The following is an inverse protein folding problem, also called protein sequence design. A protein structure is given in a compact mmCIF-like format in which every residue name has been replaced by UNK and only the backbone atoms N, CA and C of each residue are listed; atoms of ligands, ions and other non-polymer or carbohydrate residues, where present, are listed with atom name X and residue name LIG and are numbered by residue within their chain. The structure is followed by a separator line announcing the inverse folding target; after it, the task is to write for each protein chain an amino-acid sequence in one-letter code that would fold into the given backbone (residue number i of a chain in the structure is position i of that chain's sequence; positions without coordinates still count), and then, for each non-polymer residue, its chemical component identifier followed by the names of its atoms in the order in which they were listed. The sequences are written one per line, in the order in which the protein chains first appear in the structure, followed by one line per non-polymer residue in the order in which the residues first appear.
data_IF_008645627876
#
_entry.id   IF_008645627876
#
_cell.length_a   1.000
_cell.length_b   1.000
_cell.length_c   1.000
_cell.angle_alpha   90.00
_cell.angle_beta   90.00
_cell.angle_gamma   90.00
#
_symmetry.space_group_name_H-M   'P 1'
#
loop_
_entity.id
_entity.type
_entity.pdbx_description
1 polymer ?
#
# COMPACT_ATOMS: atom_id res chain seq x y z
N UNK A 1 -36.31 -8.59 14.93
CA UNK A 1 -36.35 -9.35 13.49
C UNK A 1 -37.26 -9.08 12.74
N UNK A 2 -37.55 -8.39 11.59
CA UNK A 2 -38.68 -7.85 10.88
C UNK A 2 -39.10 -9.21 9.68
N UNK A 3 -38.44 -10.04 8.90
CA UNK A 3 -38.50 -10.70 8.03
C UNK A 3 -39.58 -12.16 8.81
N UNK A 4 -40.61 -12.81 8.27
CA UNK A 4 -41.09 -13.70 9.21
C UNK A 4 -40.88 -15.02 8.60
N UNK A 5 -40.21 -14.99 7.66
CA UNK A 5 -39.64 -16.11 6.75
C UNK A 5 -38.30 -16.96 8.04
N UNK A 6 -37.27 -15.45 8.11
CA UNK A 6 -36.44 -15.55 8.67
C UNK A 6 -36.52 -16.17 10.15
N UNK A 7 -37.35 -14.92 10.77
CA UNK A 7 -37.64 -16.01 12.12
C UNK A 7 -38.33 -16.99 12.55
N UNK A 8 -39.20 -17.54 10.96
CA UNK A 8 -39.53 -18.99 11.30
C UNK A 8 -38.48 -20.03 11.24
N UNK A 9 -37.57 -19.67 9.96
CA UNK A 9 -36.35 -20.54 9.95
C UNK A 9 -35.40 -20.33 11.15
N UNK A 10 -35.14 -19.36 11.49
CA UNK A 10 -34.13 -19.44 13.34
C UNK A 10 -35.33 -20.04 14.15
N UNK A 11 -36.60 -20.74 14.62
CA UNK A 11 -37.44 -21.41 15.19
C UNK A 11 -37.07 -22.88 14.77
N UNK A 12 -36.38 -23.28 13.43
CA UNK A 12 -36.43 -24.65 13.24
C UNK A 12 -34.87 -24.56 13.54
N UNK A 13 -34.17 -23.62 13.50
CA UNK A 13 -32.58 -23.93 13.91
C UNK A 13 -31.82 -23.97 15.00
N UNK A 14 -33.42 -23.54 16.08
CA UNK A 14 -32.98 -23.02 17.59
C UNK A 14 -32.20 -21.92 17.48
N UNK A 15 -31.99 -20.99 16.32
CA UNK A 15 -31.55 -19.71 17.00
C UNK A 15 -32.29 -19.03 17.33
N UNK A 16 -31.66 -17.92 18.51
CA UNK A 16 -32.91 -17.02 19.32
C UNK A 16 -32.39 -15.58 19.25
N UNK A 17 -31.38 -15.53 18.22
CA UNK A 17 -30.81 -13.82 18.21
C UNK A 17 -30.16 -13.87 16.62
N UNK A 18 -30.15 -12.71 16.37
CA UNK A 18 -29.30 -12.02 14.95
C UNK A 18 -28.06 -12.38 14.97
N UNK A 19 -27.41 -12.66 16.35
CA UNK A 19 -25.75 -13.19 16.22
C UNK A 19 -25.71 -14.35 15.92
N UNK A 20 -26.25 -14.82 16.52
CA UNK A 20 -27.10 -16.51 16.39
C UNK A 20 -27.22 -16.94 14.70
N UNK A 21 -27.83 -16.06 13.67
CA UNK A 21 -27.54 -16.43 12.24
C UNK A 21 -26.58 -15.81 11.72
N UNK A 22 -25.71 -14.90 12.53
CA UNK A 22 -24.31 -14.23 12.12
C UNK A 22 -23.20 -15.84 12.13
N UNK A 23 -23.07 -16.08 13.14
CA UNK A 23 -22.48 -17.02 13.12
C UNK A 23 -23.03 -18.70 12.47
N UNK A 24 -24.31 -18.66 11.99
CA UNK A 24 -24.36 -19.94 11.01
C UNK A 24 -24.06 -19.71 9.50
N UNK A 25 -24.09 -18.72 9.63
CA UNK A 25 -23.85 -18.10 8.32
C UNK A 25 -22.28 -17.74 7.79
N UNK A 26 -21.95 -17.94 9.29
CA UNK A 26 -20.21 -17.42 8.70
C UNK A 26 -19.30 -18.84 9.03
N UNK A 27 -20.47 -19.51 10.05
CA UNK A 27 -19.33 -21.26 10.15
C UNK A 27 -19.46 -21.77 8.67
N UNK A 28 -20.75 -21.88 7.58
CA UNK A 28 -21.47 -22.03 6.41
C UNK A 28 -19.88 -22.08 5.24
N UNK A 29 -19.82 -20.49 5.74
CA UNK A 29 -18.72 -20.20 4.61
C UNK A 29 -17.63 -20.66 4.85
N UNK A 30 -16.68 -20.77 6.19
CA UNK A 30 -15.69 -21.08 6.66
C UNK A 30 -15.47 -22.68 6.63
N UNK A 31 -16.77 -23.36 6.79
CA UNK A 31 -16.44 -24.86 6.05
C UNK A 31 -16.53 -25.30 4.47
N UNK A 32 -17.00 -23.91 3.54
CA UNK A 32 -16.84 -23.92 2.08
C UNK A 32 -14.99 -23.80 2.32
N UNK A 33 -14.35 -22.95 2.69
CA UNK A 33 -13.61 -21.94 2.47
C UNK A 33 -12.19 -23.58 3.28
N UNK A 34 -12.53 -24.11 3.97
CA UNK A 34 -12.10 -25.56 4.84
C UNK A 34 -11.41 -26.46 3.05
N UNK A 35 -12.38 -26.48 2.58
CA UNK A 35 -11.82 -27.46 1.30
C UNK A 35 -11.18 -26.64 -0.10
N UNK A 36 -10.91 -25.45 0.21
CA UNK A 36 -10.21 -24.62 -0.71
C UNK A 36 -8.63 -24.69 0.19
N UNK A 37 -7.83 -24.75 -0.65
CA UNK A 37 -6.05 -24.64 -0.24
C UNK A 37 -5.93 -22.98 0.05
N UNK A 38 -6.89 -22.57 0.66
CA UNK A 38 -6.51 -20.63 1.09
C UNK A 38 -6.67 -20.22 2.68
N UNK A 39 -6.18 -19.43 3.04
CA UNK A 39 -6.26 -19.40 4.73
C UNK A 39 -7.24 -17.84 4.63
N UNK A 40 -8.07 -17.86 5.62
CA UNK A 40 -8.93 -16.80 5.76
C UNK A 40 -8.44 -15.84 6.29
N UNK A 41 -9.16 -14.67 6.17
CA UNK A 41 -8.62 -13.33 6.72
C UNK A 41 -10.23 -12.94 6.82
N UNK A 42 -10.59 -12.82 8.54
CA UNK A 42 -11.67 -12.53 8.65
C UNK A 42 -11.70 -11.26 9.91
N UNK A 43 -12.58 -10.08 9.65
CA UNK A 43 -12.97 -8.62 10.53
C UNK A 43 -13.34 -9.77 11.87
N UNK A 44 -12.75 -9.00 12.57
CA UNK A 44 -13.09 -9.41 14.61
C UNK A 44 -14.53 -9.74 14.64
N UNK A 45 -15.59 -9.39 14.01
CA UNK A 45 -16.78 -9.86 14.68
C UNK A 45 -16.74 -11.43 14.24
N UNK A 46 -16.41 -12.04 14.04
CA UNK A 46 -16.83 -12.94 13.73
C UNK A 46 -15.86 -14.27 14.67
N UNK A 47 -14.82 -13.70 15.29
CA UNK A 47 -14.45 -14.20 16.28
C UNK A 47 -14.83 -13.51 17.81
N UNK A 48 -15.81 -11.91 18.20
CA UNK A 48 -16.46 -11.79 18.80
C UNK A 48 -17.52 -12.79 18.84
N UNK A 49 -18.29 -13.47 17.89
CA UNK A 49 -19.35 -13.83 17.97
C UNK A 49 -19.05 -15.70 18.71
N UNK A 50 -17.70 -15.97 18.55
CA UNK A 50 -17.02 -16.79 19.05
C UNK A 50 -17.42 -18.21 18.09
N UNK A 51 -17.80 -17.28 16.55
CA UNK A 51 -17.69 -18.90 15.53
C UNK A 51 -16.05 -19.55 15.36
N UNK A 52 -16.38 -21.10 15.58
CA UNK A 52 -15.74 -21.94 15.36
C UNK A 52 -14.49 -21.47 14.07
N UNK A 53 -13.04 -20.98 13.98
CA UNK A 53 -12.17 -20.77 13.14
C UNK A 53 -11.41 -21.60 12.82
N UNK A 54 -11.48 -21.89 11.23
CA UNK A 54 -10.47 -22.91 11.08
C UNK A 54 -8.81 -22.39 11.13
N UNK A 55 -8.37 -23.48 11.59
CA UNK A 55 -6.57 -23.43 11.94
C UNK A 55 -5.86 -22.38 10.65
N UNK A 56 -5.47 -21.43 11.74
CA UNK A 56 -4.55 -20.65 10.45
C UNK A 56 -5.00 -19.42 10.09
N UNK A 57 -6.83 -19.26 10.23
CA UNK A 57 -7.31 -18.22 10.42
C UNK A 57 -6.85 -17.04 10.84
N UNK A 58 -6.54 -15.44 9.85
CA UNK A 58 -6.06 -14.49 10.57
C UNK A 58 -7.32 -13.39 10.80
N UNK A 59 -7.33 -12.77 12.25
CA UNK A 59 -8.21 -11.88 12.66
C UNK A 59 -8.03 -10.43 12.03
N UNK A 60 -8.51 -9.76 11.43
CA UNK A 60 -8.33 -8.30 11.59
C UNK A 60 -8.54 -7.23 12.52
N UNK A 61 -8.34 -6.99 14.08
CA UNK A 61 -8.85 -6.34 14.60
C UNK A 61 -9.53 -5.01 14.21
N UNK A 62 -10.11 -4.31 14.29
CA UNK A 62 -10.28 -2.99 13.05
C UNK A 62 -11.53 -2.22 14.45
N UNK A 63 -12.01 -3.12 15.42
CA UNK A 63 -12.68 -2.30 16.57
C UNK A 63 -11.87 -1.48 17.73
N UNK A 64 -12.26 -0.39 18.35
CA UNK A 64 -11.48 0.50 19.28
C UNK A 64 -12.57 1.10 20.27
N UNK A 65 -12.07 1.43 21.37
CA UNK A 65 -13.27 2.85 22.02
C UNK A 65 -13.45 3.88 21.41
N UNK A 66 -12.08 4.59 20.89
CA UNK A 66 -12.55 5.32 19.90
C UNK A 66 -13.47 6.00 18.47
N UNK A 67 -13.62 4.92 18.22
CA UNK A 67 -14.90 4.16 17.37
C UNK A 67 -16.32 4.04 17.87
N UNK A 68 -16.16 3.61 19.42
CA UNK A 68 -17.71 3.44 20.04
C UNK A 68 -17.56 3.69 21.57
N UNK A 69 -18.28 3.92 22.62
CA UNK A 69 -17.53 3.68 23.96
C UNK A 69 -18.28 2.31 24.39
N UNK A 70 -18.54 1.77 23.70
CA UNK A 70 -18.99 0.12 24.09
C UNK A 70 -18.31 -0.82 23.73
N UNK A 71 -16.61 -0.75 22.90
CA UNK A 71 -15.84 -1.12 22.32
C UNK A 71 -14.72 -1.34 23.51
N UNK A 72 -13.86 -2.29 23.77
CA UNK A 72 -12.18 -2.05 24.08
C UNK A 72 -11.45 -1.46 23.30
N UNK A 73 -10.12 -0.89 23.81
CA UNK A 73 -8.86 -0.68 23.48
C UNK A 73 -8.49 -1.59 21.91
N UNK A 74 -8.15 -1.37 20.99
CA UNK A 74 -7.40 -2.11 19.98
C UNK A 74 -6.41 -3.12 20.57
N UNK A 75 -5.70 -2.28 21.54
CA UNK A 75 -4.62 -2.92 22.24
C UNK A 75 -5.41 -4.51 23.21
N UNK A 76 -6.41 -3.88 23.52
CA UNK A 76 -7.10 -5.14 24.47
C UNK A 76 -7.59 -6.59 23.20
N UNK A 77 -8.29 -5.85 22.57
CA UNK A 77 -8.40 -7.28 21.04
C UNK A 77 -7.21 -7.99 20.78
N UNK A 78 -6.07 -7.01 20.52
CA UNK A 78 -4.98 -7.39 19.90
C UNK A 78 -4.08 -8.42 20.89
N UNK A 79 -4.16 -8.28 21.98
CA UNK A 79 -3.62 -9.04 23.11
C UNK A 79 -4.07 -10.00 23.22
N UNK A 80 -5.81 -10.07 23.85
CA UNK A 80 -6.97 -11.35 23.54
C UNK A 80 -6.51 -12.54 22.47
N UNK A 81 -6.79 -11.86 21.26
CA UNK A 81 -6.68 -12.77 20.23
C UNK A 81 -5.49 -13.48 20.20
N UNK A 82 -4.09 -12.69 19.72
CA UNK A 82 -2.67 -13.28 19.94
C UNK A 82 -2.52 -14.37 20.93
N UNK A 83 -2.92 -13.75 22.48
CA UNK A 83 -2.44 -14.79 23.35
C UNK A 83 -3.61 -15.87 23.41
N UNK A 84 -4.44 -15.75 22.95
CA UNK A 84 -5.44 -17.30 22.20
C UNK A 84 -5.06 -17.97 21.13
N UNK A 85 -3.60 -17.98 20.38
CA UNK A 85 -3.13 -18.44 19.68
C UNK A 85 -3.59 -18.20 18.15
N UNK A 86 -4.46 -16.95 18.02
CA UNK A 86 -4.28 -16.71 16.16
C UNK A 86 -3.60 -15.65 16.22
N UNK A 87 -3.54 -15.96 14.55
CA UNK A 87 -2.80 -14.42 13.80
C UNK A 87 -3.44 -13.36 13.67
N UNK A 88 -2.63 -12.41 13.58
CA UNK A 88 -3.33 -11.05 14.14
C UNK A 88 -3.01 -9.61 13.11
N UNK A 89 -3.87 -9.27 12.28
CA UNK A 89 -3.39 -7.89 11.56
C UNK A 89 -4.27 -6.82 11.90
N UNK A 90 -3.66 -5.60 12.74
CA UNK A 90 -3.87 -4.61 12.96
C UNK A 90 -4.38 -3.44 12.14
N UNK A 91 -5.72 -2.90 11.88
CA UNK A 91 -6.52 -1.89 11.16
C UNK A 91 -6.73 -0.48 12.49
N UNK A 92 -7.26 -1.05 13.12
CA UNK A 92 -8.13 -0.14 13.73
C UNK A 92 -7.81 1.24 14.16
N UNK A 93 -5.97 1.36 14.78
CA UNK A 93 -5.99 2.65 14.67
C UNK A 93 -5.51 3.22 13.09
N UNK A 94 -5.54 3.08 12.06
CA UNK A 94 -5.51 3.67 11.24
C UNK A 94 -6.15 3.50 10.24
N UNK A 95 -7.30 3.98 10.74
CA UNK A 95 -8.56 4.61 9.52
C UNK A 95 -8.30 5.63 9.04
N UNK A 96 -7.73 6.08 7.76
CA UNK A 96 -7.41 7.49 7.27
C UNK A 96 -8.49 8.08 6.99
N UNK A 97 -9.95 7.39 6.50
CA UNK A 97 -10.94 8.07 6.07
C UNK A 97 -11.68 9.08 7.35
N UNK A 98 -11.44 8.92 8.52
CA UNK A 98 -11.35 9.86 9.42
C UNK A 98 -10.34 10.99 9.48
N UNK A 99 -10.73 11.68 9.00
CA UNK A 99 -10.53 13.06 8.78
C UNK A 99 -10.22 14.00 10.22
N UNK A 100 -9.66 14.57 10.73
CA UNK A 100 -9.42 15.43 11.64
C UNK A 100 -8.25 16.29 12.13
N UNK A 101 -8.87 17.44 11.65
CA UNK A 101 -8.23 19.21 11.61
C UNK A 101 -7.35 19.23 13.04
N UNK A 102 -6.39 19.29 13.07
CA UNK A 102 -5.17 19.89 14.22
C UNK A 102 -3.70 19.74 14.26
N UNK A 103 -3.36 20.52 15.14
CA UNK A 103 -1.85 20.08 15.80
C UNK A 103 -1.87 19.57 16.98
N UNK A 104 -0.39 18.81 17.00
CA UNK A 104 -0.15 17.95 18.19
C UNK A 104 1.26 19.54 18.33
N UNK A 105 1.51 19.59 19.70
CA UNK A 105 2.40 20.60 20.35
C UNK A 105 3.59 20.26 21.07
N UNK A 106 4.37 19.80 20.63
CA UNK A 106 5.65 19.77 22.14
C UNK A 106 6.14 21.21 22.45
N UNK A 107 7.07 20.76 23.52
CA UNK A 107 7.73 22.02 23.75
C UNK A 107 8.70 22.38 22.84
N UNK A 108 9.21 21.84 21.45
CA UNK A 108 9.80 21.70 20.74
C UNK A 108 9.53 21.68 19.23
N UNK A 109 8.71 21.17 19.05
CA UNK A 109 7.96 21.31 17.58
C UNK A 109 6.14 21.66 17.61
N UNK A 110 5.68 21.77 16.27
CA UNK A 110 4.44 21.50 15.94
C UNK A 110 4.24 20.40 14.84
N UNK A 111 3.36 19.56 15.37
CA UNK A 111 3.25 18.26 14.26
C UNK A 111 1.61 18.60 13.61
N UNK A 112 1.61 18.11 12.40
CA UNK A 112 0.05 17.94 12.30
C UNK A 112 -0.51 16.66 13.05
N UNK A 113 -1.68 17.16 13.30
CA UNK A 113 -2.44 15.96 14.35
C UNK A 113 -2.74 14.21 13.97
N UNK A 114 -3.07 14.43 12.49
CA UNK A 114 -3.15 13.23 11.72
C UNK A 114 -2.12 12.54 11.67
N UNK A 115 -1.22 12.94 11.27
CA UNK A 115 0.59 12.27 10.96
C UNK A 115 0.83 11.55 12.66
N UNK A 116 0.75 12.37 13.75
CA UNK A 116 1.45 11.88 14.97
C UNK A 116 0.18 11.22 15.15
N UNK A 117 -0.78 10.92 15.44
CA UNK A 117 -1.38 10.08 15.28
C UNK A 117 -1.59 8.82 14.98
N UNK A 118 -1.09 8.61 13.68
CA UNK A 118 -0.85 7.11 12.85
C UNK A 118 0.86 6.45 13.35
N UNK A 119 1.38 7.61 13.32
CA UNK A 119 2.72 7.21 13.58
C UNK A 119 3.51 7.12 14.81
N UNK A 120 2.37 7.85 15.83
CA UNK A 120 2.61 7.05 17.42
C UNK A 120 2.31 5.53 17.75
N UNK A 121 1.37 5.02 17.18
CA UNK A 121 1.09 3.97 17.35
C UNK A 121 2.21 2.81 17.51
N UNK A 122 2.27 2.16 18.32
CA UNK A 122 2.96 1.25 18.33
C UNK A 122 2.55 0.13 19.21
N UNK A 123 2.18 -1.04 17.97
CA UNK A 123 1.35 -2.43 18.36
C UNK A 123 2.51 -3.17 19.26
N UNK A 124 2.89 -3.28 19.80
CA UNK A 124 4.02 -3.65 20.93
C UNK A 124 3.97 -2.77 22.26
N UNK A 125 3.78 -1.90 22.09
CA UNK A 125 4.15 -1.59 23.44
C UNK A 125 3.26 -1.56 24.40
N UNK A 126 1.96 -2.24 24.47
CA UNK A 126 0.99 -2.26 25.23
C UNK A 126 0.43 -4.01 25.30
N UNK A 127 1.20 -4.72 24.56
CA UNK A 127 1.15 -5.95 24.12
C UNK A 127 2.15 -6.86 25.37
N UNK A 128 1.05 -7.85 26.49
CA UNK A 128 1.21 -8.57 27.42
C UNK A 128 1.22 -10.00 27.03
N UNK A 129 2.17 -10.62 26.43
CA UNK A 129 1.98 -11.88 26.00
C UNK A 129 3.02 -12.44 25.94
N UNK A 130 3.51 -13.92 25.86
CA UNK A 130 4.79 -14.32 25.17
C UNK A 130 5.37 -14.00 24.12
N UNK A 131 6.08 -14.21 24.17
CA UNK A 131 7.05 -14.01 22.63
C UNK A 131 6.63 -14.57 21.46
N UNK A 132 5.76 -15.99 21.19
CA UNK A 132 5.16 -16.87 20.67
C UNK A 132 4.05 -16.20 20.78
N UNK A 133 3.20 -15.67 21.37
CA UNK A 133 1.92 -14.66 21.34
C UNK A 133 2.36 -13.57 20.58
N UNK A 134 3.43 -13.10 20.63
CA UNK A 134 3.46 -11.91 19.91
C UNK A 134 4.36 -12.10 18.54
N UNK A 135 4.94 -12.97 17.78
CA UNK A 135 4.85 -13.26 16.82
C UNK A 135 3.57 -13.69 15.92
N UNK A 136 2.38 -13.77 16.91
CA UNK A 136 1.13 -13.92 16.04
C UNK A 136 0.78 -12.70 15.27
N UNK A 137 1.37 -11.66 15.81
CA UNK A 137 1.17 -10.79 14.91
C UNK A 137 1.74 -9.92 14.27
N UNK A 138 0.94 -10.42 12.71
CA UNK A 138 1.65 -10.52 11.48
C UNK A 138 1.85 -9.05 11.01
N UNK A 139 1.51 -7.70 11.46
CA UNK A 139 1.64 -6.61 11.41
C UNK A 139 -0.06 -5.79 10.92
N UNK A 140 0.05 -4.83 10.17
CA UNK A 140 -1.21 -4.12 9.92
C UNK A 140 -1.61 -3.46 8.52
N UNK A 141 -2.82 -2.76 8.53
CA UNK A 141 -3.06 -2.56 7.40
C UNK A 141 -3.64 -0.76 7.89
N UNK A 142 -3.61 0.29 6.92
CA UNK A 142 -4.28 1.38 6.71
C UNK A 142 -5.18 1.31 5.72
N UNK A 143 -6.77 1.84 6.43
CA UNK A 143 -7.61 1.71 5.80
C UNK A 143 -8.32 3.13 5.41
N UNK A 144 -8.47 3.18 4.12
CA UNK A 144 -9.34 4.03 3.83
C UNK A 144 -10.75 3.28 3.08
N UNK A 145 -11.73 3.18 3.80
CA UNK A 145 -13.18 3.50 3.28
C UNK A 145 -13.74 4.42 2.85
N UNK A 146 -14.74 4.23 1.45
CA UNK A 146 -14.66 4.94 0.27
C UNK A 146 -16.21 5.42 0.31
N UNK A 147 -16.74 5.85 1.87
CA UNK A 147 -18.25 6.64 1.61
C UNK A 147 -17.71 8.52 1.21
N UNK A 148 -16.36 8.90 1.71
CA UNK A 148 -16.50 10.19 1.40
C UNK A 148 -15.15 10.19 0.51
N UNK A 149 -14.94 8.69 -0.09
CA UNK A 149 -13.74 8.80 -0.94
C UNK A 149 -13.68 8.65 -2.48
N UNK A 150 -13.31 9.00 -3.79
CA UNK A 150 -13.48 8.00 -4.75
C UNK A 150 -12.35 8.74 -5.71
N UNK A 151 -12.52 9.17 -7.14
CA UNK A 151 -11.41 9.30 -8.04
C UNK A 151 -10.58 10.80 -7.70
N UNK A 152 -11.83 11.51 -7.20
CA UNK A 152 -11.45 12.77 -6.79
C UNK A 152 -10.61 13.56 -5.80
N UNK A 153 -10.23 12.42 -4.93
CA UNK A 153 -10.33 12.81 -3.58
C UNK A 153 -9.19 11.86 -2.85
N UNK A 154 -9.53 10.40 -3.64
CA UNK A 154 -8.65 8.93 -3.15
C UNK A 154 -7.16 9.24 -2.47
N UNK A 155 -6.03 9.85 -3.98
CA UNK A 155 -4.91 10.07 -3.50
C UNK A 155 -4.21 11.02 -2.45
N UNK A 156 -4.98 12.50 -2.66
CA UNK A 156 -4.91 13.56 -1.94
C UNK A 156 -5.16 13.10 -0.28
N UNK A 157 -5.98 12.19 0.16
CA UNK A 157 -6.26 11.80 1.09
C UNK A 157 -5.35 10.49 1.88
N UNK A 158 -5.20 9.68 1.12
CA UNK A 158 -4.38 8.58 1.10
C UNK A 158 -2.74 8.77 0.94
N UNK A 159 -1.83 9.58 0.65
CA UNK A 159 -0.64 10.55 0.80
C UNK A 159 -0.39 11.66 1.18
N UNK A 160 0.50 11.80 2.24
CA UNK A 160 1.50 11.03 2.88
C UNK A 160 1.07 10.17 3.72
N UNK A 161 -0.50 10.03 4.55
CA UNK A 161 -0.60 9.69 5.30
C UNK A 161 -0.29 8.08 5.82
N UNK A 162 -0.37 7.41 4.44
CA UNK A 162 -0.46 6.07 5.00
C UNK A 162 1.34 5.99 4.59
N UNK A 163 1.62 7.02 4.26
CA UNK A 163 3.46 6.34 4.84
C UNK A 163 3.91 6.48 6.33
N UNK A 164 2.88 7.10 7.24
CA UNK A 164 3.50 7.18 8.65
C UNK A 164 3.00 5.62 8.80
N UNK A 165 1.55 5.12 8.42
CA UNK A 165 2.12 3.72 8.69
C UNK A 165 2.81 2.80 8.48
N UNK A 166 2.96 3.11 7.01
CA UNK A 166 4.29 2.35 6.47
C UNK A 166 5.61 2.25 7.16
N UNK A 167 6.02 3.68 7.45
CA UNK A 167 7.34 3.28 8.12
C UNK A 167 7.37 2.55 9.63
N UNK A 168 6.07 2.66 10.29
CA UNK A 168 5.61 2.35 11.71
C UNK A 168 5.79 0.90 11.59
N UNK A 169 4.97 0.03 10.26
CA UNK A 169 4.84 -1.39 9.85
C UNK A 169 6.19 -1.87 9.09
N UNK A 170 7.24 -1.14 8.79
CA UNK A 170 8.43 -1.58 8.57
C UNK A 170 9.52 -1.26 8.96
N UNK A 171 9.42 0.15 9.73
CA UNK A 171 11.16 0.07 10.52
C UNK A 171 11.15 -0.54 12.11
N UNK A 172 12.38 -0.56 12.48
CA UNK A 172 12.78 -0.91 13.94
C UNK A 172 11.63 0.13 14.70
N UNK A 173 10.81 -0.76 15.95
CA UNK A 173 10.11 -0.14 17.13
C UNK A 173 11.23 0.77 18.02
N UNK A 174 12.34 1.19 17.79
CA UNK A 174 13.45 2.34 18.15
C UNK A 174 13.28 3.70 17.28
N UNK A 175 12.58 3.39 15.69
CA UNK A 175 12.65 4.48 15.54
C UNK A 175 11.20 5.23 15.58
N UNK A 176 10.83 5.70 16.52
CA UNK A 176 10.06 6.19 16.83
C UNK A 176 9.90 8.23 17.56
N UNK A 177 10.91 9.10 16.59
CA UNK A 177 10.98 9.83 17.11
C UNK A 177 10.37 10.74 16.14
N UNK A 178 9.02 11.31 16.26
CA UNK A 178 7.87 12.08 15.35
C UNK A 178 8.46 13.24 14.91
N UNK A 179 8.99 13.85 15.48
CA UNK A 179 9.43 15.38 15.82
C UNK A 179 10.71 14.81 14.41
N UNK A 180 11.59 14.22 13.96
CA UNK A 180 12.32 14.15 13.25
C UNK A 180 11.41 13.38 11.74
N UNK A 181 10.58 12.57 12.10
CA UNK A 181 9.78 11.76 11.04
C UNK A 181 9.09 13.12 10.44
N UNK A 182 8.23 13.69 11.01
CA UNK A 182 7.88 14.58 10.19
C UNK A 182 8.91 15.62 9.08
N UNK A 183 9.45 15.73 9.47
CA UNK A 183 10.68 16.59 8.25
C UNK A 183 10.90 15.45 6.92
N UNK A 184 11.39 14.46 7.52
CA UNK A 184 11.83 13.20 6.55
C UNK A 184 10.54 12.84 5.64
N UNK A 185 9.10 12.71 6.63
CA UNK A 185 8.08 12.68 5.26
C UNK A 185 7.51 13.74 4.76
N UNK A 186 7.95 15.04 4.96
CA UNK A 186 7.49 16.15 4.47
C UNK A 186 8.57 16.42 3.09
N UNK A 187 9.75 15.70 3.30
CA UNK A 187 10.80 15.27 2.42
C UNK A 187 10.07 14.34 1.19
N UNK A 188 9.50 13.40 1.89
CA UNK A 188 9.24 12.43 0.89
C UNK A 188 7.52 12.22 0.22
N UNK A 189 7.12 13.75 0.67
CA UNK A 189 5.59 14.13 0.63
C UNK A 189 6.72 15.00 -0.69
N UNK A 190 7.08 15.40 -1.33
CA UNK A 190 7.79 16.48 -2.48
C UNK A 190 8.11 15.68 -3.23
N UNK A 191 8.61 14.12 -3.10
CA UNK A 191 9.07 13.47 -3.75
C UNK A 191 7.88 12.14 -4.32
N UNK A 192 7.01 12.24 -3.73
CA UNK A 192 5.30 11.69 -4.09
C UNK A 192 4.96 12.63 -4.95
N UNK A 193 4.78 14.09 -4.99
CA UNK A 193 4.83 15.03 -5.89
C UNK A 193 5.58 15.09 -7.37
N UNK A 194 7.00 14.84 -6.92
CA UNK A 194 7.73 14.80 -8.31
C UNK A 194 7.65 13.80 -9.21
N UNK A 195 7.04 12.07 -8.59
CA UNK A 195 6.65 11.27 -8.95
C UNK A 195 4.79 11.06 -9.50
N UNK A 196 4.32 12.41 -9.85
CA UNK A 196 2.80 12.69 -10.24
C UNK A 196 2.31 12.24 -9.16
N UNK A 197 2.34 11.76 -8.05
CA UNK A 197 1.29 11.83 -6.74
C UNK A 197 1.07 12.76 -6.18
N UNK A 198 -0.49 13.01 -5.91
CA UNK A 198 -1.05 14.33 -5.69
C UNK A 198 -0.85 14.31 -3.85
N UNK A 199 0.13 14.16 -3.19
CA UNK A 199 0.19 13.66 -1.62
C UNK A 199 0.16 15.59 -1.01
N UNK A 200 -1.28 15.24 -0.22
CA UNK A 200 -1.46 16.69 0.93
C UNK A 200 -0.18 16.87 1.42
N UNK A 201 -0.09 18.47 1.85
CA UNK A 201 1.03 18.57 2.35
C UNK A 201 0.76 18.31 4.67
N UNK A 202 1.90 17.97 4.54
CA UNK A 202 1.79 17.58 6.13
C UNK A 202 2.22 19.18 7.09
N UNK A 203 3.55 19.74 6.66
CA UNK A 203 3.78 20.92 7.39
C UNK A 203 3.36 22.62 6.29
N UNK A 204 3.06 23.46 6.71
CA UNK A 204 3.79 24.57 6.18
C UNK A 204 4.73 24.54 5.83
N UNK A 205 4.84 24.82 4.40
CA UNK A 205 6.05 24.59 3.03
C UNK A 205 5.29 24.71 1.66
N UNK A 206 7.04 24.22 0.91
CA UNK A 206 6.25 24.11 -0.62
C UNK A 206 7.48 23.30 -1.17
N UNK A 207 6.87 22.50 -1.96
CA UNK A 207 7.84 21.95 -2.96
C UNK A 207 8.28 21.99 -4.31
N UNK A 208 8.46 23.46 -4.33
CA UNK A 208 9.23 23.97 -5.55
C UNK A 208 8.26 23.98 -6.77
N UNK A 209 9.03 23.94 -7.60
CA UNK A 209 8.01 23.73 -8.87
C UNK A 209 6.70 22.38 -8.99
N UNK A 210 6.98 21.60 -8.17
CA UNK A 210 6.05 20.39 -8.16
C UNK A 210 4.58 20.41 -8.17
N UNK A 211 4.31 21.98 -7.15
CA UNK A 211 2.86 21.65 -6.55
C UNK A 211 2.23 22.13 -7.49
N UNK A 212 0.81 21.83 -7.59
CA UNK A 212 0.05 21.90 -9.10
C UNK A 212 -0.71 23.17 -9.18
N UNK A 213 -0.59 24.05 -9.92
CA UNK A 213 -0.84 25.50 -10.43
C UNK A 213 0.04 26.46 -10.44
N UNK A 214 1.48 26.24 -9.92
CA UNK A 214 2.04 27.34 -9.59
C UNK A 214 3.14 27.28 -11.00
N UNK A 215 3.24 28.52 -11.94
CA UNK A 215 3.85 29.06 -12.81
C UNK A 215 5.39 29.02 -12.25
N UNK A 216 6.07 28.10 -13.34
CA UNK A 216 8.04 28.04 -13.29
C UNK A 216 8.71 29.31 -13.04
N UNK A 217 7.68 30.34 -13.52
CA UNK A 217 8.10 31.63 -13.31
C UNK A 217 8.30 32.03 -12.15
N UNK A 218 7.71 31.50 -10.61
CA UNK A 218 7.49 32.13 -9.49
C UNK A 218 8.76 31.26 -8.57
N UNK A 219 9.45 30.62 -8.81
CA UNK A 219 10.60 29.70 -7.84
C UNK A 219 11.95 30.06 -8.50
N UNK A 220 12.37 30.58 -8.54
CA UNK A 220 14.21 31.06 -9.21
C UNK A 220 14.37 31.66 -7.52
N UNK A 221 14.72 30.65 -6.36
CA UNK A 221 15.58 30.69 -5.64
C UNK A 221 16.80 29.93 -5.01
N UNK A 222 18.08 30.13 -4.83
CA UNK A 222 18.98 29.57 -5.29
C UNK A 222 19.10 28.13 -4.39
N UNK A 223 18.61 27.86 -3.15
CA UNK A 223 18.52 26.97 -2.39
C UNK A 223 17.82 25.92 -2.94
N UNK A 224 17.54 25.89 -3.73
CA UNK A 224 16.16 24.90 -4.41
C UNK A 224 16.55 24.27 -5.82
N UNK A 225 17.55 25.13 -6.77
CA UNK A 225 17.82 24.88 -8.02
C UNK A 225 18.74 23.53 -8.08
N UNK A 226 18.06 22.44 -8.08
CA UNK A 226 18.23 21.23 -9.01
C UNK A 226 17.66 21.38 -9.92
N UNK A 227 18.25 21.93 -10.95
CA UNK A 227 18.70 21.82 -12.05
C UNK A 227 17.90 20.39 -12.65
N UNK A 228 16.98 19.56 -12.71
CA UNK A 228 16.19 18.92 -13.67
C UNK A 228 15.92 18.86 -14.95
N UNK A 229 16.26 19.10 -15.91
CA UNK A 229 15.80 19.97 -17.39
C UNK A 229 14.87 17.83 -18.12
N UNK A 230 13.41 18.41 -17.38
CA UNK A 230 12.41 17.34 -17.79
C UNK A 230 11.43 18.03 -17.22
N UNK A 231 9.96 17.98 -18.35
CA UNK A 231 8.68 17.95 -18.13
C UNK A 231 8.07 16.49 -17.60
N UNK A 232 6.68 17.33 -16.95
CA UNK A 232 5.91 16.29 -15.99
C UNK A 232 5.28 15.47 -17.15
N UNK A 233 5.69 13.82 -16.82
CA UNK A 233 4.58 12.96 -17.55
C UNK A 233 3.17 13.24 -17.11
N UNK A 234 2.54 13.22 -18.52
CA UNK A 234 0.74 13.39 -18.24
C UNK A 234 0.24 12.48 -17.79
N UNK A 235 -0.94 13.21 -17.02
CA UNK A 235 -1.36 11.67 -16.36
C UNK A 235 -1.79 10.60 -17.15
N UNK A 236 -1.59 9.29 -16.41
CA UNK A 236 -1.54 7.91 -16.86
C UNK A 236 -0.20 7.51 -18.01
N UNK A 237 0.63 8.78 -18.18
CA UNK A 237 2.14 8.07 -18.61
C UNK A 237 2.44 6.94 -18.07
N UNK A 238 3.19 5.92 -18.91
CA UNK A 238 4.17 5.31 -18.18
C UNK A 238 5.50 6.05 -17.72
N UNK A 239 5.82 5.43 -16.64
CA UNK A 239 7.10 5.99 -16.19
C UNK A 239 8.14 4.94 -16.04
N UNK A 240 9.48 5.15 -16.94
CA UNK A 240 9.99 6.65 -17.20
C UNK A 240 9.33 7.31 -18.74
N UNK A 241 8.36 8.67 -18.90
CA UNK A 241 8.58 8.31 -19.94
C UNK A 241 8.90 9.05 -21.18
N UNK A 242 9.24 7.97 -22.12
CA UNK A 242 10.51 8.08 -23.36
C UNK A 242 10.48 9.25 -23.99
N UNK A 243 12.11 10.03 -23.70
CA UNK A 243 11.83 11.24 -24.27
C UNK A 243 12.06 11.25 -25.74
N UNK A 244 11.74 10.35 -26.80
CA UNK A 244 11.37 10.23 -28.27
C UNK A 244 10.56 8.20 -28.22
N UNK A 245 9.63 8.63 -29.00
CA UNK A 245 9.12 7.12 -29.37
C UNK A 245 8.91 7.35 -30.96
N UNK A 246 9.93 6.08 -31.33
CA UNK A 246 9.88 5.97 -33.06
C UNK A 246 8.71 4.75 -33.28
N UNK A 247 7.43 4.94 -34.04
CA UNK A 247 6.57 3.99 -34.07
C UNK A 247 7.16 3.48 -35.35
N UNK A 248 7.42 2.36 -35.79
CA UNK A 248 7.27 1.59 -36.97
C UNK A 248 6.22 0.75 -37.74
N UNK A 249 5.92 1.02 -38.97
CA UNK A 249 4.58 0.12 -39.45
C UNK A 249 4.95 -1.54 -39.36
N UNK A 250 5.95 -1.48 -38.88
CA UNK A 250 5.81 -3.23 -39.22
C UNK A 250 5.09 -4.19 -37.56
N UNK A 251 4.73 -4.80 -38.25
CA UNK A 251 4.39 -5.56 -36.77
C UNK A 251 5.11 -6.69 -36.31
N UNK A 252 5.72 -6.69 -35.64
CA UNK A 252 6.68 -7.12 -34.76
C UNK A 252 6.06 -8.05 -33.72
N UNK A 253 6.63 -9.61 -33.55
CA UNK A 253 5.51 -10.74 -32.71
C UNK A 253 6.64 -10.61 -31.24
N UNK A 254 6.09 -11.08 -30.12
CA UNK A 254 7.47 -10.93 -29.25
C UNK A 254 7.12 -12.57 -28.59
N UNK A 255 7.83 -13.26 -28.36
CA UNK A 255 8.08 -14.57 -27.67
C UNK A 255 9.10 -14.41 -26.65
N UNK A 256 7.88 -14.17 -25.59
CA UNK A 256 8.44 -14.18 -24.05
C UNK A 256 10.06 -15.02 -23.78
N UNK A 257 9.54 -16.01 -23.97
CA UNK A 257 11.07 -17.51 -23.60
C UNK A 257 12.08 -16.80 -24.56
N UNK A 258 12.27 -16.03 -25.76
CA UNK A 258 13.19 -15.63 -26.71
C UNK A 258 13.57 -14.94 -26.48
N UNK A 259 13.20 -13.18 -25.85
CA UNK A 259 13.27 -12.23 -26.05
C UNK A 259 14.12 -12.07 -24.59
N UNK A 260 15.36 -11.10 -25.19
CA UNK A 260 16.78 -11.19 -24.15
C UNK A 260 16.17 -9.56 -23.84
N UNK A 261 16.42 -9.30 -22.80
CA UNK A 261 16.29 -7.72 -22.27
C UNK A 261 17.97 -7.67 -21.83
N UNK A 262 18.46 -6.62 -22.36
CA UNK A 262 19.96 -6.60 -22.26
C UNK A 262 19.84 -4.69 -21.89
N UNK A 263 20.73 -4.83 -20.97
CA UNK A 263 21.28 -2.92 -20.93
C UNK A 263 22.62 -2.27 -21.07
N UNK A 264 23.00 -1.73 -20.95
CA UNK A 264 24.44 -0.84 -21.47
C UNK A 264 25.21 -0.74 -20.26
N UNK A 265 24.78 -0.62 -18.72
CA UNK A 265 24.98 -0.57 -17.91
C UNK A 265 25.86 -1.95 -17.42
N UNK A 266 26.74 -1.63 -17.21
CA UNK A 266 27.98 -2.96 -16.77
C UNK A 266 28.15 -2.92 -14.82
N UNK A 267 27.92 -1.41 -14.38
CA UNK A 267 28.25 -1.27 -12.75
C UNK A 267 26.93 -1.22 -11.62
N UNK A 268 26.14 -1.55 -12.40
CA UNK A 268 24.68 -1.69 -11.57
C UNK A 268 23.68 -3.02 -11.69
N UNK A 269 24.01 -3.29 -10.23
CA UNK A 269 22.61 -4.78 -10.02
C UNK A 269 21.64 -4.28 -9.89
N UNK A 270 21.02 -2.90 -10.26
CA UNK A 270 19.51 -2.68 -9.62
C UNK A 270 18.91 -3.20 -11.15
N UNK A 271 19.60 -2.36 -11.66
CA UNK A 271 18.47 -2.21 -13.51
C UNK A 271 18.83 -3.75 -13.98
N UNK A 272 19.81 -4.88 -13.60
CA UNK A 272 19.65 -6.10 -14.06
C UNK A 272 18.62 -6.85 -13.17
N UNK A 273 18.89 -6.23 -11.77
CA UNK A 273 17.66 -7.09 -10.74
C UNK A 273 15.82 -6.62 -11.18
N UNK A 274 15.49 -5.18 -11.23
CA UNK A 274 14.86 -4.77 -11.81
C UNK A 274 14.18 -5.60 -13.17
N UNK A 275 15.22 -5.45 -14.54
CA UNK A 275 14.53 -6.56 -15.61
C UNK A 275 14.20 -7.89 -15.38
N UNK A 276 15.25 -8.97 -14.48
CA UNK A 276 14.91 -9.79 -13.56
C UNK A 276 13.53 -10.22 -12.78
N UNK A 277 12.84 -9.50 -12.27
CA UNK A 277 11.61 -8.73 -11.37
C UNK A 277 10.31 -8.40 -12.41
N UNK A 278 10.71 -7.68 -13.34
CA UNK A 278 9.22 -6.75 -14.22
C UNK A 278 9.26 -8.15 -15.36
N UNK A 279 10.38 -8.99 -15.80
CA UNK A 279 10.12 -10.07 -16.94
C UNK A 279 9.30 -10.77 -16.52
N UNK A 280 8.89 -11.50 -15.76
CA UNK A 280 7.47 -12.61 -15.72
C UNK A 280 6.03 -11.60 -15.23
N UNK A 281 6.14 -10.83 -15.05
CA UNK A 281 5.18 -9.33 -14.63
C UNK A 281 4.42 -9.02 -15.79
N UNK A 282 5.28 -9.20 -17.01
CA UNK A 282 5.05 -7.98 -18.22
C UNK A 282 4.32 -9.57 -19.31
N UNK A 283 4.59 -11.00 -19.13
CA UNK A 283 4.84 -11.98 -19.74
C UNK A 283 4.14 -13.31 -18.58
N UNK A 284 3.37 -12.91 -17.66
CA UNK A 284 2.71 -13.87 -17.26
C UNK A 284 2.19 -15.26 -17.67
N UNK A 285 2.78 -16.32 -16.96
CA UNK A 285 2.79 -17.63 -17.52
C UNK A 285 1.35 -18.12 -18.16
N UNK A 286 0.35 -17.44 -17.78
CA UNK A 286 -0.53 -17.60 -18.51
C UNK A 286 -1.05 -17.04 -19.81
N UNK A 287 -0.85 -15.72 -20.10
CA UNK A 287 -0.76 -14.88 -21.38
C UNK A 287 0.24 -15.97 -22.26
N UNK A 288 0.51 -17.12 -22.31
CA UNK A 288 0.91 -17.94 -22.91
C UNK A 288 -0.18 -18.41 -24.77
N UNK A 289 -1.18 -17.73 -24.69
CA UNK A 289 -2.17 -17.90 -25.55
C UNK A 289 -1.77 -17.42 -27.04
N UNK A 290 -1.98 -18.38 -27.84
CA UNK A 290 -1.74 -18.38 -29.14
C UNK A 290 -0.10 -18.04 -29.68
N UNK A 291 0.56 -19.03 -29.56
CA UNK A 291 1.90 -19.03 -30.80
C UNK A 291 1.28 -18.83 -31.70
N UNK A 292 1.52 -17.40 -32.70
CA UNK A 292 2.20 -17.27 -33.77
C UNK A 292 2.47 -17.78 -34.78
N UNK A 293 1.96 -18.16 -36.51
CA UNK A 293 2.78 -19.26 -37.20
C UNK A 293 4.23 -19.31 -36.91
N UNK A 294 4.46 -20.69 -37.17
CA UNK A 294 6.04 -20.87 -37.35
C UNK A 294 6.66 -20.37 -37.66
N UNK A 295 6.44 -19.33 -38.89
CA UNK A 295 7.32 -18.73 -39.91
C UNK A 295 7.28 -17.28 -39.69
N UNK A 296 6.64 -16.54 -38.90
CA UNK A 296 6.79 -15.07 -38.94
C UNK A 296 8.11 -14.74 -38.89
N UNK A 297 8.41 -13.89 -40.10
CA UNK A 297 9.80 -13.74 -39.97
C UNK A 297 10.23 -12.26 -39.17
N UNK A 298 8.91 -11.64 -39.23
CA UNK A 298 9.09 -10.42 -37.95
C UNK A 298 8.86 -10.73 -36.45
N UNK A 299 9.83 -11.54 -35.97
CA UNK A 299 10.14 -12.05 -34.59
C UNK A 299 10.76 -11.01 -33.59
N UNK A 300 10.43 -10.31 -32.55
CA UNK A 300 11.46 -9.35 -31.91
C UNK A 300 12.54 -10.86 -30.96
N UNK A 301 13.78 -10.35 -31.02
CA UNK A 301 14.83 -11.14 -30.47
C UNK A 301 15.29 -10.78 -29.19
N UNK A 302 15.49 -9.28 -29.65
CA UNK A 302 15.96 -8.69 -28.48
C UNK A 302 15.66 -7.11 -27.99
N UNK A 303 15.43 -6.84 -26.93
CA UNK A 303 15.11 -4.99 -26.48
C UNK A 303 17.14 -4.88 -26.00
N UNK A 304 17.12 -3.77 -26.09
CA UNK A 304 18.23 -3.18 -25.67
C UNK A 304 17.76 -1.79 -25.12
N UNK A 305 18.10 -1.53 -23.51
CA UNK A 305 17.79 -0.38 -22.54
C UNK A 305 19.42 0.32 -22.90
N UNK A 306 19.10 1.13 -23.14
CA UNK A 306 20.65 2.19 -23.57
C UNK A 306 20.78 3.67 -22.70
N UNK A 307 20.92 3.16 -21.08
CA UNK A 307 21.09 3.97 -20.47
C UNK A 307 22.06 5.25 -20.50
N UNK A 308 22.11 6.30 -20.17
CA UNK A 308 23.24 7.89 -20.21
C UNK A 308 22.85 7.46 -18.93
N UNK A 309 23.88 7.34 -18.20
CA UNK A 309 24.52 7.84 -16.84
C UNK A 309 25.76 8.30 -16.77
N UNK A 310 25.42 9.33 -15.88
CA UNK A 310 26.54 10.46 -15.97
C UNK A 310 27.25 10.78 -14.60
N UNK A 311 26.53 9.56 -13.59
CA UNK A 311 26.67 9.53 -12.40
C UNK A 311 27.09 8.56 -11.81
N UNK A 312 27.53 7.87 -10.76
CA UNK A 312 27.67 6.67 -10.05
C UNK A 312 26.28 6.16 -10.01
N UNK A 313 25.70 4.32 -9.95
CA UNK A 313 24.61 3.86 -9.79
C UNK A 313 23.98 3.75 -8.30
N UNK A 314 24.57 4.53 -7.42
CA UNK A 314 23.52 4.97 -5.93
C UNK A 314 22.73 6.52 -5.88
N UNK A 315 23.14 7.00 -7.33
CA UNK A 315 21.98 8.47 -7.62
C UNK A 315 20.98 7.61 -8.27
N UNK A 316 19.54 7.26 -8.13
CA UNK A 316 18.75 7.03 -8.88
C UNK A 316 18.98 7.58 -10.03
N UNK A 317 18.24 6.87 -11.01
CA UNK A 317 18.34 6.76 -12.72
C UNK A 317 17.87 8.26 -12.96
N UNK A 318 18.89 9.05 -13.39
CA UNK A 318 18.10 10.52 -14.05
C UNK A 318 17.65 10.20 -15.53
N UNK A 319 17.02 11.31 -15.49
CA UNK A 319 16.10 11.11 -17.02
C UNK A 319 16.89 10.97 -18.07
N UNK A 320 17.93 11.14 -18.24
CA UNK A 320 18.97 10.89 -19.14
C UNK A 320 19.20 9.34 -20.01
N UNK A 321 18.26 8.67 -19.44
CA UNK A 321 18.20 7.71 -20.07
C UNK A 321 17.81 7.30 -21.54
N UNK A 322 18.56 7.09 -22.82
CA UNK A 322 18.24 7.30 -23.88
C UNK A 322 18.13 5.55 -24.19
N UNK A 323 16.79 5.32 -24.21
CA UNK A 323 16.62 3.83 -24.75
C UNK A 323 17.13 4.26 -25.98
N UNK A 324 17.55 3.54 -26.97
CA UNK A 324 17.73 3.84 -28.28
C UNK A 324 17.65 2.67 -29.60
#
# INVERSE_FOLDING_TARGET
LSNPNITQWMQTMGISDAKGIHTYYADRILNIMRNINSTPIVWQDVWDEKVELPEGTIIQVWKDKSTSSDMDSWASYLNQAANQGYNVILSSPWYLNFVSYGSYVTNTSVMNLEFFKYYEVEPFREFNGSDEARKRILGGEACLWAEFADGTNLLPRLWPKASAVAERLWSAASVNNSEDAQFRLDVHRCRLLRRGIPAQPLLNGYCGNYELGMPRSMVNHPAFNYENPGERSPPNAIWPHPQQISVSPDLLYIRPNNLTVNSNIQSCDIVANAIKRYKPLFFPPKLQMRVPPTTAENVLQSLTLNIQDGNQCEQYIQQTSNET
#
